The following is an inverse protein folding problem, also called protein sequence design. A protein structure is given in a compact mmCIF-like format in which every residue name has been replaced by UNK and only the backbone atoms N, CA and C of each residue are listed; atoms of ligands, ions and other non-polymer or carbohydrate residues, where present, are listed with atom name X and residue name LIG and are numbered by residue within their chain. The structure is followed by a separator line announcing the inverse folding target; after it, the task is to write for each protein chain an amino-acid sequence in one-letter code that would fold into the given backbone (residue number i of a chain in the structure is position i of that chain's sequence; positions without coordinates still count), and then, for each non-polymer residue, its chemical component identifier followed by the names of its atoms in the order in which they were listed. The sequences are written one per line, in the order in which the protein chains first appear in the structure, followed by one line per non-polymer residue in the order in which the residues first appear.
data_IF_018031901481
#
_entry.id   IF_018031901481
#
_cell.length_a   1.000
_cell.length_b   1.000
_cell.length_c   1.000
_cell.angle_alpha   90.00
_cell.angle_beta   90.00
_cell.angle_gamma   90.00
#
_symmetry.space_group_name_H-M   'P 1'
#
loop_
_entity.id
_entity.type
_entity.pdbx_description
1 polymer ?
#
# COMPACT_ATOMS: atom_id res chain seq x y z
N UNK A 1 -4.09 -24.13 10.54
CA UNK A 1 -2.85 -23.45 10.73
C UNK A 1 -1.81 -24.22 9.95
N UNK A 2 -0.23 -24.44 10.25
CA UNK A 2 0.35 -25.53 10.01
C UNK A 2 1.46 -25.58 11.02
N UNK A 3 1.77 -26.27 11.54
CA UNK A 3 2.53 -26.27 13.17
C UNK A 3 4.14 -25.70 12.65
N UNK A 4 4.78 -25.08 12.55
CA UNK A 4 6.35 -24.74 12.70
C UNK A 4 7.00 -24.37 13.60
N UNK A 5 8.37 -24.47 13.87
CA UNK A 5 9.20 -24.48 15.08
C UNK A 5 10.06 -23.15 14.68
N UNK A 6 9.77 -22.36 15.18
CA UNK A 6 10.87 -21.03 15.28
C UNK A 6 11.86 -20.81 16.07
N UNK A 7 12.76 -21.22 15.80
CA UNK A 7 14.15 -21.07 16.41
C UNK A 7 14.60 -19.24 17.11
N UNK A 8 14.20 -18.60 18.53
CA UNK A 8 14.75 -17.33 18.88
C UNK A 8 15.59 -17.62 19.85
N UNK A 9 16.39 -16.22 19.36
CA UNK A 9 16.95 -16.54 21.04
C UNK A 9 16.78 -16.12 21.97
N UNK A 10 17.31 -15.39 23.15
CA UNK A 10 16.64 -15.70 24.75
C UNK A 10 15.83 -14.00 24.72
N UNK A 11 16.45 -13.15 23.69
CA UNK A 11 16.40 -12.01 24.40
C UNK A 11 14.84 -11.85 23.19
N UNK A 12 14.86 -12.22 21.85
CA UNK A 12 13.49 -12.30 21.26
C UNK A 12 12.08 -12.94 22.24
N UNK A 13 12.69 -14.25 22.59
CA UNK A 13 11.37 -14.64 23.68
C UNK A 13 10.98 -14.33 24.81
N UNK A 14 11.97 -13.91 25.51
CA UNK A 14 11.55 -12.44 26.34
C UNK A 14 10.41 -11.47 26.00
N UNK A 15 10.99 -10.94 25.13
CA UNK A 15 10.46 -9.67 24.47
C UNK A 15 8.82 -10.09 23.92
N UNK A 16 8.65 -11.15 23.46
CA UNK A 16 7.68 -12.00 23.24
C UNK A 16 6.68 -11.71 24.11
N UNK A 17 7.41 -13.06 24.55
CA UNK A 17 6.38 -13.00 25.74
C UNK A 17 5.67 -12.16 26.93
N UNK A 18 6.61 -10.68 27.23
CA UNK A 18 6.25 -9.31 27.97
C UNK A 18 5.23 -8.86 27.11
N UNK A 19 5.12 -9.01 26.05
CA UNK A 19 4.20 -8.58 24.70
C UNK A 19 3.10 -9.06 24.95
N UNK A 20 3.10 -10.33 24.61
CA UNK A 20 2.33 -11.38 24.71
C UNK A 20 1.06 -11.01 26.13
N UNK A 21 1.80 -10.50 27.21
CA UNK A 21 1.10 -10.20 28.28
C UNK A 21 0.14 -9.17 28.18
N UNK A 22 1.23 -7.95 27.64
CA UNK A 22 0.94 -6.60 27.84
C UNK A 22 -0.56 -6.29 26.93
N UNK A 23 -0.39 -7.33 25.54
CA UNK A 23 -1.60 -7.46 24.61
C UNK A 23 -3.02 -8.09 25.06
N UNK A 24 -2.24 -9.34 26.51
CA UNK A 24 -3.27 -9.73 26.21
C UNK A 24 -3.94 -10.78 25.61
N UNK A 25 -2.55 -11.28 24.73
CA UNK A 25 -3.10 -12.49 23.45
C UNK A 25 -1.67 -13.36 23.72
N UNK A 26 -1.64 -14.56 23.04
CA UNK A 26 -0.34 -15.26 22.38
C UNK A 26 0.80 -14.89 22.08
N UNK A 27 2.05 -15.78 22.37
CA UNK A 27 3.11 -15.40 21.31
C UNK A 27 3.19 -15.97 19.89
N UNK A 28 1.93 -16.72 19.81
CA UNK A 28 2.14 -17.41 18.32
C UNK A 28 1.12 -16.38 17.96
N UNK A 29 0.17 -15.52 18.50
CA UNK A 29 -0.86 -14.64 17.71
C UNK A 29 -0.02 -13.32 17.06
N UNK A 30 0.98 -12.92 18.46
CA UNK A 30 2.45 -11.65 17.70
C UNK A 30 2.95 -12.09 16.52
N UNK A 31 3.64 -13.50 16.66
CA UNK A 31 4.13 -13.47 15.41
C UNK A 31 3.62 -13.61 14.40
N UNK A 32 2.54 -14.39 14.08
CA UNK A 32 1.63 -13.91 13.28
C UNK A 32 0.92 -12.56 13.03
N UNK A 33 1.12 -11.96 13.71
CA UNK A 33 0.28 -10.14 13.13
C UNK A 33 2.03 -9.60 12.74
N UNK A 34 2.85 -10.01 13.54
CA UNK A 34 4.17 -9.27 13.17
C UNK A 34 4.72 -9.56 11.80
N UNK A 35 4.31 -11.07 11.18
CA UNK A 35 4.92 -11.64 10.12
C UNK A 35 3.64 -11.38 8.51
N UNK A 36 2.39 -11.18 9.24
CA UNK A 36 1.76 -10.59 8.23
C UNK A 36 1.59 -9.18 8.07
N UNK A 37 1.15 -8.43 9.14
CA UNK A 37 2.02 -6.70 8.58
C UNK A 37 3.48 -6.76 8.13
N UNK A 38 4.12 -7.15 8.16
CA UNK A 38 5.98 -7.08 7.56
C UNK A 38 5.52 -7.53 6.15
N UNK A 39 4.98 -8.84 5.72
CA UNK A 39 5.24 -9.69 4.59
C UNK A 39 4.22 -10.00 4.03
N UNK A 40 3.11 -9.53 4.35
CA UNK A 40 1.75 -9.96 3.78
C UNK A 40 1.04 -8.74 3.40
N UNK A 41 1.24 -7.78 4.13
CA UNK A 41 0.50 -6.43 4.47
C UNK A 41 0.46 -5.67 2.79
N UNK A 42 1.64 -6.01 2.18
CA UNK A 42 2.28 -5.82 0.65
C UNK A 42 1.51 -7.16 0.04
N UNK A 43 0.45 -7.73 -0.01
CA UNK A 43 -0.36 -8.72 -0.96
C UNK A 43 -0.73 -7.50 -1.95
N UNK A 44 -0.09 -7.29 -3.10
CA UNK A 44 -0.63 -6.51 -4.05
C UNK A 44 -2.14 -6.04 -4.00
N UNK A 45 -2.09 -4.69 -3.51
CA UNK A 45 -2.89 -4.16 -4.39
C UNK A 45 -2.68 -4.33 -5.96
N UNK A 46 -3.23 -5.27 -6.93
CA UNK A 46 -3.77 -5.38 -7.78
C UNK A 46 -3.96 -3.90 -8.39
N UNK A 47 -2.44 -3.05 -8.83
CA UNK A 47 -2.87 -1.72 -9.45
C UNK A 47 -3.77 -1.54 -10.94
N UNK A 48 -3.66 -2.68 -11.37
CA UNK A 48 -4.20 -2.82 -12.62
C UNK A 48 -5.59 -3.24 -12.29
N UNK A 49 -6.34 -4.05 -11.15
CA UNK A 49 -7.29 -4.08 -10.71
C UNK A 49 -8.14 -3.27 -10.30
N UNK A 50 -7.22 -2.30 -9.31
CA UNK A 50 -7.99 -1.61 -8.80
C UNK A 50 -7.74 0.16 -10.04
N UNK A 51 -6.81 0.10 -11.01
CA UNK A 51 -7.31 1.11 -11.65
C UNK A 51 -8.69 0.75 -12.45
N UNK A 52 -8.81 -0.48 -12.89
CA UNK A 52 -9.88 -0.86 -13.87
C UNK A 52 -10.95 -0.27 -12.95
N UNK A 53 -10.85 -0.81 -11.74
CA UNK A 53 -12.28 -0.24 -11.02
C UNK A 53 -12.59 1.11 -11.01
N UNK A 54 -11.42 1.88 -10.96
CA UNK A 54 -11.58 3.15 -10.44
C UNK A 54 -11.53 3.92 -12.09
N UNK A 55 -11.39 3.41 -13.30
CA UNK A 55 -11.30 3.64 -14.60
C UNK A 55 -12.91 3.91 -14.85
N UNK A 56 -13.30 5.27 -15.33
CA UNK A 56 -14.62 5.53 -15.60
C UNK A 56 -15.19 6.39 -14.64
N UNK A 57 -14.99 6.44 -13.45
CA UNK A 57 -15.92 7.16 -11.98
C UNK A 57 -16.04 8.55 -12.57
N UNK A 58 -15.09 9.13 -13.74
CA UNK A 58 -15.36 10.62 -13.72
C UNK A 58 -16.03 10.69 -15.14
N UNK A 59 -16.02 9.55 -16.13
CA UNK A 59 -16.59 9.82 -17.28
C UNK A 59 -17.94 10.34 -17.66
N UNK A 60 -18.59 9.81 -16.51
CA UNK A 60 -20.12 10.79 -16.72
C UNK A 60 -20.37 11.88 -15.85
N UNK A 61 -19.69 12.74 -15.65
CA UNK A 61 -19.19 13.61 -14.94
C UNK A 61 -19.25 14.85 -15.71
N UNK A 62 -20.19 15.78 -15.73
CA UNK A 62 -20.83 16.81 -16.85
C UNK A 62 -20.53 18.26 -15.88
N UNK A 63 -20.48 18.14 -14.81
CA UNK A 63 -19.75 19.13 -14.38
C UNK A 63 -18.62 19.27 -14.08
N UNK A 64 -17.43 18.52 -14.38
CA UNK A 64 -16.22 19.20 -14.98
C UNK A 64 -16.45 19.50 -16.66
N UNK A 65 -15.62 20.75 -16.90
CA UNK A 65 -16.08 21.21 -18.22
C UNK A 65 -15.14 20.30 -19.19
N UNK A 66 -14.66 20.66 -19.93
CA UNK A 66 -13.98 20.46 -21.08
C UNK A 66 -12.47 19.61 -20.61
N UNK A 67 -12.38 18.07 -19.92
CA UNK A 67 -11.47 17.77 -19.64
C UNK A 67 -10.29 17.09 -20.59
N UNK A 68 -10.79 16.90 -21.94
CA UNK A 68 -10.45 16.74 -22.73
C UNK A 68 -9.32 17.74 -22.90
N UNK A 69 -9.30 19.13 -22.95
CA UNK A 69 -8.98 19.67 -23.47
C UNK A 69 -7.74 20.36 -21.74
N UNK A 70 -8.56 20.42 -20.97
CA UNK A 70 -7.55 20.31 -19.54
C UNK A 70 -6.67 19.46 -19.79
N UNK A 71 -6.49 18.15 -20.08
CA UNK A 71 -5.85 16.97 -19.84
C UNK A 71 -4.48 17.70 -20.93
N UNK A 72 -4.97 18.08 -22.45
CA UNK A 72 -4.31 18.24 -23.33
C UNK A 72 -3.24 19.50 -22.83
N UNK A 73 -3.76 20.32 -22.29
CA UNK A 73 -3.17 21.22 -21.69
C UNK A 73 -2.02 20.67 -20.77
N UNK A 74 -2.20 19.87 -19.71
CA UNK A 74 -1.35 19.40 -18.69
C UNK A 74 0.16 18.74 -19.72
N UNK A 75 -0.39 17.67 -20.67
CA UNK A 75 0.10 17.23 -21.17
C UNK A 75 0.95 17.43 -22.27
N UNK A 76 1.06 19.47 -22.57
CA UNK A 76 1.65 19.96 -23.42
C UNK A 76 3.02 20.20 -22.65
N UNK A 77 4.37 19.92 -23.10
CA UNK A 77 5.62 19.89 -22.50
C UNK A 77 6.21 21.10 -22.06
N UNK A 78 6.33 21.86 -20.91
CA UNK A 78 6.36 23.18 -20.69
C UNK A 78 8.15 23.27 -20.70
N UNK A 79 9.09 22.60 -20.67
CA UNK A 79 9.99 21.63 -20.59
C UNK A 79 10.84 22.97 -21.54
N UNK A 80 10.37 22.90 -22.72
CA UNK A 80 11.32 23.97 -23.43
C UNK A 80 10.63 25.36 -23.17
N UNK A 81 9.12 25.99 -22.96
CA UNK A 81 9.28 27.26 -21.95
C UNK A 81 9.75 27.10 -20.72
N UNK A 82 10.21 26.67 -19.91
CA UNK A 82 11.19 26.20 -18.48
C UNK A 82 12.53 26.34 -18.98
N UNK A 83 13.40 25.82 -19.87
CA UNK A 83 14.76 26.10 -20.35
C UNK A 83 14.95 27.41 -21.98
N UNK A 84 14.01 27.97 -21.51
CA UNK A 84 13.89 29.00 -22.69
C UNK A 84 13.95 29.14 -23.96
N UNK A 85 13.88 27.72 -24.52
CA UNK A 85 14.71 27.28 -26.13
C UNK A 85 12.99 27.22 -27.16
N UNK A 86 12.03 28.09 -26.63
CA UNK A 86 10.67 28.28 -27.25
C UNK A 86 9.59 29.52 -27.03
#
# INVERSE_FOLDING_TARGET
MKRTQLYLDEEMARTLAALSRKKGTTVSELVRESVREKYLSGKDVDKVALARQLAGIWKERKDLGDIDQAVRRLRKDTRRKRLGIG
#
